data_IF_659138762023
#
_entry.id   IF_659138762023
#
_cell.length_a   1.000
_cell.length_b   1.000
_cell.length_c   1.000
_cell.angle_alpha   90.00
_cell.angle_beta   90.00
_cell.angle_gamma   90.00
#
_symmetry.space_group_name_H-M   'P 1'
#
loop_
_entity.id
_entity.type
_entity.pdbx_description
1 polymer ?
#
# COMPACT_ATOMS: atom_id res chain seq x y z
N UNK A 1 -32.71 -56.13 30.96
CA UNK A 1 -31.81 -56.28 29.23
C UNK A 1 -32.47 -55.19 28.77
N UNK A 2 -31.84 -55.05 27.64
CA UNK A 2 -31.32 -53.42 27.26
C UNK A 2 -30.07 -52.41 27.53
N UNK A 3 -29.00 -52.45 26.67
CA UNK A 3 -28.12 -51.16 26.92
C UNK A 3 -27.78 -50.27 26.78
N UNK A 4 -27.07 -49.42 27.34
CA UNK A 4 -26.32 -48.34 26.69
C UNK A 4 -26.16 -47.01 27.94
N UNK A 5 -24.87 -46.89 28.15
CA UNK A 5 -23.51 -46.47 27.47
C UNK A 5 -23.81 -44.78 27.01
N UNK A 6 -22.61 -43.71 27.32
CA UNK A 6 -22.05 -43.41 28.27
C UNK A 6 -21.80 -42.33 28.02
N UNK A 7 -20.87 -42.16 29.47
CA UNK A 7 -20.11 -40.50 29.08
C UNK A 7 -20.29 -39.32 28.39
N UNK A 8 -19.67 -38.48 29.06
CA UNK A 8 -19.01 -36.70 28.58
C UNK A 8 -19.50 -36.55 27.36
N UNK A 9 -19.23 -35.66 27.12
CA UNK A 9 -18.05 -34.13 26.65
C UNK A 9 -19.22 -32.93 26.48
N UNK A 10 -18.11 -32.17 27.50
CA UNK A 10 -17.84 -30.16 27.23
C UNK A 10 -17.45 -30.59 25.62
N UNK A 11 -18.18 -29.49 24.65
CA UNK A 11 -17.73 -28.75 23.54
C UNK A 11 -17.74 -27.77 23.31
N UNK A 12 -16.84 -26.91 24.02
CA UNK A 12 -16.85 -25.37 23.85
C UNK A 12 -14.91 -25.26 23.06
N UNK A 13 -15.08 -25.75 22.26
CA UNK A 13 -13.60 -25.59 21.10
C UNK A 13 -13.72 -25.87 20.00
N UNK A 14 -14.21 -25.47 19.02
CA UNK A 14 -13.74 -25.58 17.84
C UNK A 14 -13.94 -24.83 16.56
N UNK A 15 -12.97 -23.28 17.17
CA UNK A 15 -12.25 -22.62 16.53
C UNK A 15 -10.34 -23.05 16.41
N UNK A 16 -10.71 -23.93 16.54
CA UNK A 16 -9.20 -24.57 15.76
C UNK A 16 -8.90 -24.12 14.85
N UNK A 17 -7.87 -23.57 14.32
CA UNK A 17 -7.54 -23.06 13.10
C UNK A 17 -6.40 -23.73 12.70
N UNK A 18 -7.23 -25.19 12.49
CA UNK A 18 -5.68 -25.77 11.77
C UNK A 18 -5.10 -25.29 10.21
N UNK A 19 -4.56 -24.48 10.93
CA UNK A 19 -3.89 -24.07 9.36
C UNK A 19 -2.46 -24.96 10.37
N UNK A 20 -2.56 -25.84 9.80
CA UNK A 20 -1.00 -27.01 9.82
C UNK A 20 -0.02 -26.02 9.50
N UNK A 21 0.97 -25.42 9.55
CA UNK A 21 2.35 -25.09 8.44
C UNK A 21 2.84 -26.02 8.53
N UNK A 22 2.67 -26.81 7.36
CA UNK A 22 3.57 -27.48 6.92
C UNK A 22 5.21 -26.83 6.74
N UNK A 23 5.86 -27.06 7.71
CA UNK A 23 7.09 -25.65 7.58
C UNK A 23 7.71 -25.38 6.19
N UNK A 24 7.61 -24.76 5.40
CA UNK A 24 7.99 -23.96 5.18
C UNK A 24 8.48 -23.18 5.84
N UNK A 25 10.26 -23.94 5.78
CA UNK A 25 11.08 -23.15 6.46
C UNK A 25 11.65 -21.75 5.58
N UNK A 26 10.77 -20.58 5.80
CA UNK A 26 9.87 -19.67 4.76
C UNK A 26 11.37 -18.87 5.80
N UNK A 27 12.61 -18.81 4.97
CA UNK A 27 13.50 -17.93 5.81
C UNK A 27 13.31 -16.62 6.24
N UNK A 28 13.58 -16.67 7.27
CA UNK A 28 13.47 -15.38 8.43
C UNK A 28 13.63 -14.26 7.63
N UNK A 29 13.97 -14.15 6.20
CA UNK A 29 13.51 -12.77 5.67
C UNK A 29 12.73 -12.51 5.20
N UNK A 30 11.50 -13.46 5.53
CA UNK A 30 10.37 -12.28 4.85
C UNK A 30 10.00 -11.55 6.36
N UNK A 31 10.03 -12.35 7.74
CA UNK A 31 9.89 -11.64 9.01
C UNK A 31 10.81 -10.42 9.29
N UNK A 32 12.03 -10.68 9.17
CA UNK A 32 12.79 -9.33 8.99
C UNK A 32 12.66 -8.51 7.79
N UNK A 33 12.15 -8.79 6.96
CA UNK A 33 11.99 -7.87 5.92
C UNK A 33 10.37 -7.02 6.54
N UNK A 34 9.67 -7.66 7.14
CA UNK A 34 7.89 -7.25 7.56
C UNK A 34 8.75 -6.34 9.03
N UNK A 35 9.57 -7.16 9.92
CA UNK A 35 9.96 -5.95 10.90
C UNK A 35 10.70 -4.77 10.34
N UNK A 36 11.20 -4.80 9.27
CA UNK A 36 11.93 -3.28 8.90
C UNK A 36 11.11 -2.35 8.68
N UNK A 37 9.93 -3.06 7.68
CA UNK A 37 8.40 -2.30 7.19
C UNK A 37 8.05 -1.42 8.37
N UNK A 38 8.02 -2.26 9.13
CA UNK A 38 6.85 -1.75 10.46
C UNK A 38 7.40 -0.50 10.90
N UNK A 39 8.74 -0.90 11.56
CA UNK A 39 9.56 0.45 11.84
C UNK A 39 9.96 1.46 10.94
N UNK A 40 9.94 1.23 9.44
CA UNK A 40 10.42 2.07 8.34
C UNK A 40 8.90 3.21 7.94
N UNK A 41 7.94 1.88 8.14
CA UNK A 41 7.02 3.18 7.54
C UNK A 41 6.00 4.66 8.41
N UNK A 42 6.68 4.77 9.27
CA UNK A 42 6.65 6.09 10.06
C UNK A 42 7.23 7.07 9.39
N UNK A 43 8.12 7.00 8.07
CA UNK A 43 9.04 8.07 7.99
C UNK A 43 8.93 7.58 6.31
N UNK A 44 7.59 8.03 6.09
CA UNK A 44 7.43 7.64 4.11
C UNK A 44 7.66 8.91 3.68
N UNK A 45 7.10 10.03 4.60
CA UNK A 45 7.02 11.52 3.81
C UNK A 45 8.47 12.52 3.41
N UNK A 46 7.88 12.90 1.92
CA UNK A 46 9.87 13.49 1.59
C UNK A 46 9.00 14.77 1.49
N UNK A 47 9.34 16.03 2.03
CA UNK A 47 8.79 17.51 2.05
C UNK A 47 10.00 17.56 0.65
N UNK A 48 9.21 18.25 -0.63
CA UNK A 48 9.35 18.67 -1.86
C UNK A 48 9.09 19.99 -1.98
N UNK A 49 10.09 21.06 -2.16
CA UNK A 49 10.72 22.39 -1.83
C UNK A 49 9.76 22.83 -3.09
N UNK A 50 10.49 22.63 -4.27
CA UNK A 50 10.28 22.87 -5.71
C UNK A 50 10.49 21.49 -6.93
N UNK A 51 9.02 21.51 -7.05
CA UNK A 51 8.71 20.37 -7.92
C UNK A 51 9.03 20.67 -9.24
N UNK A 52 9.52 21.76 -9.58
CA UNK A 52 10.33 21.99 -11.11
C UNK A 52 11.99 21.47 -11.11
N UNK A 53 12.49 21.64 -9.73
CA UNK A 53 13.81 21.45 -9.80
C UNK A 53 14.20 21.07 -8.34
N UNK A 54 14.38 19.51 -7.90
CA UNK A 54 14.34 19.07 -6.73
C UNK A 54 15.79 18.81 -6.78
N UNK A 55 16.20 18.99 -5.28
CA UNK A 55 17.63 18.57 -4.75
C UNK A 55 18.30 17.82 -4.61
N UNK A 56 19.32 17.54 -4.92
CA UNK A 56 20.37 16.13 -4.42
C UNK A 56 19.67 15.54 -3.17
N UNK A 57 19.79 16.66 -2.04
CA UNK A 57 18.76 16.10 -0.99
C UNK A 57 17.48 15.32 -0.79
N UNK A 58 16.79 15.68 -1.57
CA UNK A 58 15.32 15.50 -1.45
C UNK A 58 15.49 14.24 -2.85
N UNK A 59 15.80 14.23 -3.83
CA UNK A 59 16.22 12.72 -4.40
C UNK A 59 17.27 11.77 -3.78
N UNK A 60 18.28 12.41 -3.11
CA UNK A 60 18.49 10.73 -1.59
C UNK A 60 17.78 10.23 -0.83
N UNK A 61 16.48 11.40 -0.10
CA UNK A 61 15.46 11.02 0.27
C UNK A 61 14.34 10.25 0.23
N UNK A 62 14.30 10.48 -1.28
CA UNK A 62 13.12 9.16 -2.12
C UNK A 62 13.69 8.16 -2.47
N UNK A 63 14.88 8.30 -2.85
CA UNK A 63 15.39 6.96 -3.46
C UNK A 63 16.03 6.15 -1.79
N UNK A 64 16.46 6.86 -0.51
CA UNK A 64 16.71 5.72 0.64
C UNK A 64 15.04 5.13 0.89
N UNK A 65 14.05 5.65 0.89
CA UNK A 65 12.77 5.24 0.94
C UNK A 65 12.67 4.19 0.14
N UNK A 66 12.28 4.24 -1.40
CA UNK A 66 12.18 3.72 -2.21
C UNK A 66 13.23 2.38 -1.47
N UNK A 67 14.07 2.29 -1.60
CA UNK A 67 14.98 1.04 -1.43
C UNK A 67 14.53 0.31 -0.30
N UNK A 68 13.98 1.18 0.75
CA UNK A 68 13.45 0.20 2.14
C UNK A 68 12.19 -0.07 2.21
N UNK A 69 11.44 1.05 1.43
CA UNK A 69 9.76 0.26 1.62
C UNK A 69 9.01 -0.05 0.30
N UNK A 70 9.99 0.12 -0.78
CA UNK A 70 9.26 -0.15 -2.18
C UNK A 70 8.55 0.89 -2.42
N UNK A 71 8.22 2.42 -1.76
CA UNK A 71 7.59 3.14 -1.68
C UNK A 71 8.16 4.35 -1.18
N UNK A 72 7.39 5.92 -1.83
CA UNK A 72 7.80 7.12 -1.06
C UNK A 72 6.46 7.73 -0.86
N UNK A 73 5.86 8.93 -0.32
CA UNK A 73 5.06 9.32 -0.03
C UNK A 73 6.07 10.80 -0.26
N UNK A 74 5.17 12.28 -1.13
CA UNK A 74 6.01 13.39 -1.22
C UNK A 74 5.17 14.15 -0.89
N UNK A 75 5.40 15.03 -0.53
CA UNK A 75 4.67 16.35 -0.38
C UNK A 75 5.12 17.64 -0.93
N UNK A 76 4.31 18.05 -1.75
CA UNK A 76 4.42 19.43 -2.16
C UNK A 76 4.10 20.31 -1.12
N UNK A 77 4.62 21.59 -1.24
CA UNK A 77 4.90 23.21 -0.95
C UNK A 77 2.88 23.39 -0.93
N UNK A 78 2.15 24.31 -0.22
CA UNK A 78 1.07 24.67 -0.12
C UNK A 78 0.64 25.58 -1.69
N UNK A 79 1.69 26.65 -2.20
CA UNK A 79 1.70 27.13 -3.07
C UNK A 79 1.36 25.92 -4.27
N UNK A 80 1.84 24.68 -4.70
CA UNK A 80 1.81 24.08 -6.29
C UNK A 80 0.33 23.20 -5.72
N UNK A 81 -0.34 23.41 -5.11
CA UNK A 81 -1.94 23.03 -4.76
C UNK A 81 -1.72 20.97 -5.81
N UNK A 82 -2.97 21.24 -6.31
CA UNK A 82 -3.47 20.33 -7.05
C UNK A 82 -2.61 20.15 -8.31
N UNK A 83 -1.42 21.22 -8.56
CA UNK A 83 -0.90 21.55 -9.91
C UNK A 83 -0.51 20.10 -10.47
N UNK A 84 -1.48 19.37 -11.51
CA UNK A 84 -0.85 18.28 -12.54
C UNK A 84 0.84 18.52 -13.38
N UNK A 85 0.49 19.55 -13.59
CA UNK A 85 2.18 20.16 -14.16
C UNK A 85 3.09 19.59 -13.38
N UNK A 86 3.08 20.23 -12.12
CA UNK A 86 3.79 20.29 -11.06
C UNK A 86 4.14 18.53 -10.98
N UNK A 87 3.23 17.60 -10.91
CA UNK A 87 3.75 16.31 -11.11
C UNK A 87 4.28 16.06 -11.94
N UNK A 88 3.82 16.34 -13.12
CA UNK A 88 4.46 16.05 -14.42
C UNK A 88 5.53 16.30 -14.11
N UNK A 89 6.15 17.47 -14.02
CA UNK A 89 7.62 17.90 -14.10
C UNK A 89 8.16 17.07 -12.96
N UNK A 90 7.92 16.56 -11.81
CA UNK A 90 8.83 16.10 -10.48
C UNK A 90 8.74 14.55 -11.42
N UNK A 91 8.09 13.92 -11.88
CA UNK A 91 8.58 12.42 -12.02
C UNK A 91 8.90 12.30 -13.24
N UNK A 92 9.23 13.76 -14.28
CA UNK A 92 10.07 13.68 -15.19
C UNK A 92 11.94 13.38 -14.96
N UNK A 93 11.36 14.49 -13.90
CA UNK A 93 13.16 14.60 -13.12
C UNK A 93 13.98 13.47 -12.40
N UNK A 94 12.53 12.62 -12.08
CA UNK A 94 12.97 11.03 -11.67
C UNK A 94 12.98 9.79 -12.46
N UNK A 95 12.94 10.38 -13.73
CA UNK A 95 13.02 9.32 -14.77
C UNK A 95 11.89 8.29 -14.77
N UNK A 96 10.76 8.73 -14.12
CA UNK A 96 9.70 7.52 -14.33
C UNK A 96 8.97 7.72 -15.52
N UNK A 97 9.09 8.39 -16.71
CA UNK A 97 8.90 8.21 -18.15
C UNK A 97 7.37 8.74 -17.76
N UNK A 98 6.66 8.43 -19.41
CA UNK A 98 5.23 9.12 -19.39
C UNK A 98 4.49 8.35 -18.55
N UNK A 99 3.28 8.94 -17.81
CA UNK A 99 2.28 8.02 -17.03
C UNK A 99 1.83 7.14 -18.08
N UNK A 100 0.99 6.04 -17.55
CA UNK A 100 0.51 5.12 -18.62
C UNK A 100 -1.10 5.97 -18.38
N UNK A 101 -1.70 5.53 -19.67
CA UNK A 101 -3.39 6.17 -20.04
C UNK A 101 -4.36 4.74 -19.77
N UNK A 102 -4.11 4.52 -17.97
CA UNK A 102 -5.21 3.44 -17.65
C UNK A 102 -6.50 3.93 -17.41
N UNK A 103 -7.37 3.26 -17.85
CA UNK A 103 -8.74 3.13 -17.73
C UNK A 103 -9.26 4.45 -16.94
N UNK A 104 -8.89 4.67 -15.64
CA UNK A 104 -9.03 5.02 -14.41
C UNK A 104 -8.23 6.62 -14.54
N UNK A 105 -7.46 6.42 -15.54
CA UNK A 105 -6.27 7.49 -15.54
C UNK A 105 -7.29 8.76 -16.01
N UNK A 106 -6.33 10.36 -16.29
CA UNK A 106 -7.13 11.33 -16.98
C UNK A 106 -6.57 11.32 -18.49
N UNK A 107 -6.52 12.48 -18.82
CA UNK A 107 -5.66 12.57 -20.28
C UNK A 107 -4.01 12.48 -20.46
N UNK A 108 -3.82 13.40 -19.18
CA UNK A 108 -2.04 12.85 -18.53
C UNK A 108 -1.72 11.77 -18.03
N UNK A 109 -2.47 11.04 -18.01
CA UNK A 109 -1.85 9.78 -17.41
C UNK A 109 -1.88 9.14 -16.17
N UNK A 110 -2.44 10.60 -15.20
CA UNK A 110 -2.39 10.63 -13.53
C UNK A 110 -3.74 10.05 -13.22
N UNK A 111 -3.86 9.42 -12.26
CA UNK A 111 -4.92 9.20 -11.84
C UNK A 111 -5.52 9.96 -10.26
N UNK A 112 -6.12 10.64 -10.05
CA UNK A 112 -6.70 11.73 -8.90
C UNK A 112 -7.68 10.30 -7.82
N UNK A 113 -6.83 10.70 -6.71
CA UNK A 113 -7.88 10.10 -5.55
C UNK A 113 -8.38 11.19 -5.10
N UNK A 114 -9.77 11.27 -5.23
CA UNK A 114 -10.94 12.26 -4.79
C UNK A 114 -12.30 11.33 -4.63
N UNK A 115 -12.86 11.89 -3.76
CA UNK A 115 -14.05 11.28 -3.51
C UNK A 115 -15.34 12.01 -4.77
N UNK A 116 -15.09 11.37 -5.73
CA UNK A 116 -16.65 12.09 -6.82
C UNK A 116 -17.74 12.10 -6.46
N UNK A 117 -18.54 13.02 -6.80
CA UNK A 117 -20.11 12.71 -5.96
C UNK A 117 -21.00 12.05 -7.02
N UNK A 118 -20.41 12.14 -8.37
CA UNK A 118 -21.27 11.37 -9.48
C UNK A 118 -19.91 10.48 -10.47
N UNK A 119 -20.57 9.10 -11.23
CA UNK A 119 -20.08 8.46 -11.85
C UNK A 119 -19.35 7.15 -11.98
N UNK A 120 -19.24 5.95 -13.02
CA UNK A 120 -18.77 5.04 -12.89
C UNK A 120 -17.45 4.91 -12.13
N UNK A 121 -17.07 5.73 -11.33
CA UNK A 121 -15.97 4.98 -10.26
C UNK A 121 -16.35 5.01 -9.16
N UNK A 122 -18.11 5.00 -8.49
CA UNK A 122 -18.99 4.97 -7.74
C UNK A 122 -18.97 3.60 -7.26
N UNK A 123 -18.58 2.35 -7.99
CA UNK A 123 -19.46 1.48 -7.83
C UNK A 123 -18.43 0.43 -6.81
N UNK A 124 -18.85 0.65 -5.49
CA UNK A 124 -18.35 -0.44 -4.70
C UNK A 124 -18.45 -1.74 -4.95
N UNK A 125 -17.27 -2.44 -4.76
CA UNK A 125 -17.26 -3.79 -5.00
C UNK A 125 -17.96 -4.65 -4.03
N UNK A 126 -19.04 -4.94 -3.45
CA UNK A 126 -19.42 -5.70 -1.90
C UNK A 126 -18.63 -6.81 -1.72
N UNK A 127 -17.94 -6.72 -1.08
CA UNK A 127 -17.46 -8.20 -0.13
C UNK A 127 -18.56 -9.31 0.32
N UNK A 128 -18.78 -10.50 -0.42
CA UNK A 128 -19.78 -11.24 0.62
C UNK A 128 -19.30 -11.24 1.87
N UNK A 129 -19.91 -10.94 2.74
CA UNK A 129 -19.93 -10.96 4.21
C UNK A 129 -20.35 -12.31 4.19
N UNK A 130 -19.50 -13.80 4.59
CA UNK A 130 -19.68 -15.40 4.48
C UNK A 130 -18.23 -15.63 5.57
#
# INVERSE_FOLDING_TARGET
MYAGSTASSTASALFETRVTPARIDMPNRFGERLNQYRHTIEDLVVDINDPYRISTIENTALARRIEKTNMAIYRLGPDYGPDRSAVTALTAQLGLGAPDQNLCADADGLSSIQVHPEGVRQRYIPYTDK
#
